data_IF_405113669608
#
_entry.id   IF_405113669608
#
_cell.length_a   1.000
_cell.length_b   1.000
_cell.length_c   1.000
_cell.angle_alpha   90.00
_cell.angle_beta   90.00
_cell.angle_gamma   90.00
#
_symmetry.space_group_name_H-M   'P 1'
#
loop_
_entity.id
_entity.type
_entity.pdbx_description
1 polymer ?
#
# COMPACT_ATOMS: atom_id res chain seq x y z
N UNK A 1 -20.99 3.33 0.35
CA UNK A 1 -19.83 4.06 0.12
C UNK A 1 -18.94 2.57 -0.75
N UNK A 2 -17.86 3.50 -1.62
CA UNK A 2 -17.16 2.67 -2.53
C UNK A 2 -15.94 2.64 -2.22
N UNK A 3 -15.40 3.16 -0.92
CA UNK A 3 -13.83 3.10 -0.42
C UNK A 3 -13.88 3.03 0.87
N UNK A 4 -13.04 1.87 1.30
CA UNK A 4 -12.60 2.01 2.47
C UNK A 4 -11.97 3.40 3.44
N UNK A 5 -12.97 3.19 4.86
CA UNK A 5 -12.60 4.56 5.44
C UNK A 5 -11.13 4.13 6.13
N UNK A 6 -10.52 5.50 5.95
CA UNK A 6 -9.56 5.78 6.46
C UNK A 6 -9.13 5.24 7.92
N UNK A 7 -7.84 4.23 8.36
CA UNK A 7 -7.90 3.51 9.46
C UNK A 7 -7.09 4.52 10.17
N UNK A 8 -6.96 4.77 11.79
CA UNK A 8 -5.94 5.47 12.42
C UNK A 8 -4.12 4.36 12.15
N UNK A 9 -4.34 3.39 11.82
CA UNK A 9 -3.13 2.59 11.75
C UNK A 9 -2.34 2.96 10.44
N UNK A 10 -3.17 2.97 9.44
CA UNK A 10 -2.64 3.95 8.47
C UNK A 10 -1.44 4.99 8.48
N UNK A 11 -1.91 5.56 9.47
CA UNK A 11 -0.92 7.05 10.01
C UNK A 11 0.71 6.51 10.15
N UNK A 12 0.84 5.45 10.47
CA UNK A 12 1.98 4.51 10.90
C UNK A 12 2.51 4.30 9.52
N UNK A 13 1.65 3.75 8.68
CA UNK A 13 2.11 3.39 7.43
C UNK A 13 3.12 5.02 6.25
N UNK A 14 2.11 6.53 6.53
CA UNK A 14 2.00 7.41 6.17
C UNK A 14 3.57 8.14 6.83
N UNK A 15 3.86 7.65 8.17
CA UNK A 15 5.00 8.38 8.63
C UNK A 15 5.95 7.48 8.75
N UNK A 16 6.25 6.59 8.37
CA UNK A 16 7.58 5.76 7.64
C UNK A 16 7.59 5.83 6.20
N UNK A 17 6.96 6.18 5.36
CA UNK A 17 7.33 6.33 3.87
C UNK A 17 7.72 8.29 4.16
N UNK A 18 7.57 8.50 5.04
CA UNK A 18 7.78 10.18 5.21
C UNK A 18 9.24 9.98 5.39
N UNK A 19 9.75 9.06 6.66
CA UNK A 19 10.43 9.04 7.14
C UNK A 19 11.65 8.52 5.71
N UNK A 20 11.39 7.60 5.33
CA UNK A 20 12.03 7.45 3.80
C UNK A 20 12.55 8.03 3.10
N UNK A 21 11.39 9.28 2.49
CA UNK A 21 11.51 9.88 1.53
C UNK A 21 12.24 11.03 2.10
N UNK A 22 12.48 11.39 3.23
CA UNK A 22 12.88 12.55 3.87
C UNK A 22 14.67 12.43 3.75
N UNK A 23 14.91 11.17 4.37
CA UNK A 23 16.16 9.80 4.59
C UNK A 23 16.86 9.81 3.16
N UNK A 24 16.12 9.25 2.54
CA UNK A 24 16.81 8.71 0.91
C UNK A 24 16.34 9.82 -0.25
N UNK A 25 16.12 10.87 -0.08
CA UNK A 25 15.78 11.59 -0.72
C UNK A 25 15.12 11.33 -2.37
N UNK A 26 13.58 10.21 -1.95
CA UNK A 26 12.81 9.88 -2.89
C UNK A 26 11.84 10.68 -3.41
N UNK A 27 12.05 10.25 -4.72
CA UNK A 27 11.17 11.58 -5.60
C UNK A 27 9.22 10.77 -6.33
N UNK A 28 9.61 9.57 -6.63
CA UNK A 28 8.51 8.76 -7.19
C UNK A 28 8.02 8.28 -6.41
N UNK A 29 6.84 7.98 -6.41
CA UNK A 29 6.21 7.15 -5.30
C UNK A 29 4.57 6.54 -5.93
N UNK A 30 4.59 5.48 -5.91
CA UNK A 30 2.99 4.94 -6.31
C UNK A 30 2.66 3.61 -5.09
N UNK A 31 1.41 3.92 -5.22
CA UNK A 31 0.36 3.37 -4.17
C UNK A 31 -0.69 2.47 -4.76
N UNK A 32 -0.41 1.13 -4.51
CA UNK A 32 -1.78 0.18 -4.56
C UNK A 32 -2.63 0.23 -3.89
N UNK A 33 -3.64 0.29 -4.62
CA UNK A 33 -4.79 -0.11 -3.90
C UNK A 33 -5.17 1.19 -3.14
N UNK A 34 -5.36 2.42 -4.29
CA UNK A 34 -5.50 4.02 -3.82
C UNK A 34 -6.83 4.73 -2.82
N UNK A 35 -7.78 3.72 -3.23
CA UNK A 35 -9.01 3.94 -2.07
C UNK A 35 -9.29 5.28 -2.06
N UNK A 36 -9.53 5.57 -1.41
CA UNK A 36 -10.05 7.48 -0.82
C UNK A 36 -8.84 8.26 -1.31
N UNK A 37 -7.48 7.27 -1.60
CA UNK A 37 -6.53 8.73 -1.76
C UNK A 37 -5.96 9.50 -0.75
N UNK A 38 -6.15 8.69 0.42
CA UNK A 38 -5.75 9.03 1.80
C UNK A 38 -4.58 9.52 2.19
N UNK A 39 -3.70 8.51 1.89
CA UNK A 39 -2.25 7.62 1.83
C UNK A 39 -1.38 8.77 1.14
N UNK A 40 -2.04 8.36 0.17
CA UNK A 40 -0.77 9.74 -1.21
C UNK A 40 -1.32 10.92 -0.90
N UNK A 41 -2.46 11.03 -0.63
CA UNK A 41 -2.80 12.61 -0.20
C UNK A 41 -1.70 13.18 0.85
N UNK A 42 -1.94 12.34 2.22
CA UNK A 42 -0.74 12.82 3.40
C UNK A 42 0.22 12.60 3.08
N UNK A 43 0.58 11.84 2.38
CA UNK A 43 2.33 11.96 1.70
C UNK A 43 2.96 13.12 1.18
N UNK A 44 1.55 13.42 0.13
CA UNK A 44 2.16 14.55 -1.22
C UNK A 44 2.07 15.81 -0.12
N UNK A 45 0.52 15.82 0.76
CA UNK A 45 1.02 17.17 1.72
C UNK A 45 2.01 17.40 2.22
N UNK A 46 3.16 16.34 2.51
CA UNK A 46 4.13 16.45 4.01
C UNK A 46 5.38 16.14 2.99
N UNK A 47 5.24 16.63 1.49
CA UNK A 47 6.64 15.66 1.16
C UNK A 47 7.09 17.21 -0.34
N UNK A 48 8.27 17.97 -0.20
CA UNK A 48 8.54 18.69 -1.30
C UNK A 48 9.00 17.56 -2.44
N UNK A 49 8.50 17.67 -3.57
CA UNK A 49 9.23 17.88 -5.16
C UNK A 49 9.06 15.91 -5.26
N UNK A 50 8.20 15.37 -4.66
CA UNK A 50 7.74 14.59 -4.82
C UNK A 50 6.31 13.98 -5.80
N UNK A 51 6.28 13.06 -6.78
CA UNK A 51 4.90 12.75 -7.28
C UNK A 51 4.80 11.47 -7.10
N UNK A 52 3.63 11.15 -7.23
CA UNK A 52 3.20 10.30 -7.05
C UNK A 52 2.03 9.58 -8.13
N UNK A 53 1.63 8.23 -8.47
CA UNK A 53 1.18 7.20 -8.87
C UNK A 53 -0.18 6.18 -7.77
N UNK A 54 -1.15 6.87 -8.06
CA UNK A 54 -2.24 5.74 -7.46
C UNK A 54 -2.85 4.98 -7.88
N UNK A 55 -2.72 3.51 -8.00
CA UNK A 55 -3.77 2.65 -8.72
C UNK A 55 -4.92 2.28 -7.86
N UNK A 56 -6.23 1.18 -8.37
CA UNK A 56 -6.97 1.01 -8.26
C UNK A 56 -8.02 0.12 -9.25
N UNK A 57 -8.21 -0.83 -8.77
CA UNK A 57 -8.66 -1.83 -9.48
C UNK A 57 -10.48 -0.88 -9.87
N UNK A 58 -10.77 -0.30 -9.19
CA UNK A 58 -12.06 0.20 -8.94
C UNK A 58 -12.54 1.52 -9.45
N UNK A 59 -13.11 2.11 -10.63
CA UNK A 59 -13.28 3.18 -11.20
C UNK A 59 -14.23 4.06 -10.34
N UNK A 60 -15.01 3.84 -9.23
CA UNK A 60 -15.61 4.52 -8.02
C UNK A 60 -14.22 5.32 -6.98
N UNK A 61 -13.20 4.22 -6.76
CA UNK A 61 -11.96 4.49 -6.15
C UNK A 61 -11.42 5.76 -6.75
N UNK A 62 -11.03 5.34 -8.08
CA UNK A 62 -9.86 6.34 -8.95
C UNK A 62 -10.82 8.05 -8.44
N UNK A 63 -12.39 7.63 -9.07
CA UNK A 63 -12.83 9.08 -8.58
C UNK A 63 -12.80 9.78 -7.34
N UNK A 64 -13.30 9.37 -6.25
CA UNK A 64 -13.01 9.48 -5.13
C UNK A 64 -11.92 9.80 -4.91
N UNK A 65 -10.58 9.30 -5.12
CA UNK A 65 -9.01 9.34 -4.86
C UNK A 65 -8.60 11.02 -5.55
N UNK A 66 -9.35 10.88 -6.92
CA UNK A 66 -9.42 12.38 -7.82
C UNK A 66 -9.82 13.36 -7.24
N UNK A 67 -10.78 13.54 -6.78
CA UNK A 67 -12.07 14.42 -6.07
C UNK A 67 -11.06 14.79 -4.87
N UNK A 68 -10.64 13.91 -3.76
CA UNK A 68 -9.87 14.34 -2.39
C UNK A 68 -8.63 14.97 -2.59
N UNK A 69 -7.95 14.36 -3.48
CA UNK A 69 -6.37 14.83 -4.17
C UNK A 69 -6.59 16.43 -4.10
N UNK A 70 -7.58 16.82 -5.50
CA UNK A 70 -7.84 18.06 -5.90
C UNK A 70 -8.55 18.91 -4.69
N UNK A 71 -9.54 18.16 -4.01
CA UNK A 71 -9.61 19.48 -2.87
C UNK A 71 -8.60 19.82 -1.83
N UNK A 72 -7.82 18.63 -1.88
CA UNK A 72 -6.65 19.24 -0.84
C UNK A 72 -5.90 20.10 -1.45
N UNK A 73 -5.75 20.83 -2.87
CA UNK A 73 -4.74 21.25 -3.83
C UNK A 73 -3.38 20.27 -4.41
N UNK A 74 -3.44 19.23 -4.42
CA UNK A 74 -2.18 18.52 -4.85
C UNK A 74 -2.68 18.29 -6.34
N UNK A 75 -1.56 18.60 -7.05
CA UNK A 75 -1.00 18.43 -8.31
C UNK A 75 -0.31 17.48 -8.79
N UNK A 76 0.53 17.34 -8.34
CA UNK A 76 1.55 16.07 -8.70
C UNK A 76 1.53 14.87 -8.66
N UNK A 77 0.19 14.10 -8.88
CA UNK A 77 -0.31 12.94 -9.38
C UNK A 77 -0.90 12.43 -10.39
N UNK A 78 -0.80 11.37 -10.53
CA UNK A 78 -1.24 9.78 -11.61
C UNK A 78 -2.31 9.13 -11.12
N UNK A 79 -3.48 9.00 -11.35
CA UNK A 79 -4.34 7.81 -11.10
C UNK A 79 -4.96 7.27 -12.24
N UNK A 80 -4.48 5.87 -12.11
CA UNK A 80 -4.47 4.78 -13.05
C UNK A 80 -5.75 3.34 -12.36
N UNK A 81 -6.85 3.17 -13.12
CA UNK A 81 -8.12 1.98 -13.16
C UNK A 81 -6.83 0.74 -13.42
N UNK A 82 -6.58 -0.03 -12.45
CA UNK A 82 -5.02 -1.22 -12.70
C UNK A 82 -5.76 -1.93 -11.80
N UNK A 83 -5.11 -3.49 -12.39
CA UNK A 83 -5.07 -4.90 -11.46
C UNK A 83 -3.66 -4.31 -11.07
N UNK A 84 -4.07 -4.04 -9.56
CA UNK A 84 -2.58 -3.27 -8.78
C UNK A 84 -1.59 -2.79 -10.23
N UNK A 85 -0.76 -3.34 -10.28
CA UNK A 85 0.38 -2.98 -11.21
C UNK A 85 0.75 -2.78 -12.60
N UNK A 86 -0.27 -3.79 -13.32
CA UNK A 86 -0.04 -4.71 -14.22
C UNK A 86 -0.08 -3.44 -15.32
N UNK A 87 -0.99 -2.74 -15.38
CA UNK A 87 -0.92 -0.95 -16.21
C UNK A 87 0.17 -0.22 -16.33
N UNK A 88 1.30 -0.50 -15.43
CA UNK A 88 2.09 0.14 -15.55
C UNK A 88 3.46 0.06 -16.05
N UNK A 89 4.12 1.08 -17.17
CA UNK A 89 5.37 0.48 -17.55
C UNK A 89 6.79 1.64 -17.24
N UNK A 90 6.57 1.79 -15.61
CA UNK A 90 7.57 2.65 -15.38
C UNK A 90 8.52 2.25 -14.03
N UNK A 91 9.37 2.16 -13.17
CA UNK A 91 9.93 1.85 -11.62
C UNK A 91 9.29 3.41 -10.84
N UNK A 92 9.45 2.75 -9.65
CA UNK A 92 9.30 3.64 -8.81
C UNK A 92 10.48 4.03 -7.57
N UNK A 93 10.77 5.07 -6.74
CA UNK A 93 11.60 4.78 -5.70
C UNK A 93 10.76 4.21 -4.62
N UNK A 94 9.39 4.42 -4.24
CA UNK A 94 8.92 4.03 -2.84
C UNK A 94 7.53 3.64 -3.57
N UNK A 95 6.98 2.01 -3.16
CA UNK A 95 5.82 1.32 -3.46
C UNK A 95 5.37 1.22 -2.04
N UNK A 96 4.15 1.52 -1.91
CA UNK A 96 3.01 1.43 -0.85
C UNK A 96 1.89 1.27 -0.84
N UNK A 97 1.31 0.28 -0.21
CA UNK A 97 -0.15 -0.30 -0.32
C UNK A 97 -0.74 -1.06 1.40
N UNK A 98 -1.53 -0.30 1.43
CA UNK A 98 -2.88 -0.90 2.41
C UNK A 98 -3.73 -2.29 1.73
N UNK A 99 -3.61 -3.12 1.54
CA UNK A 99 -4.21 -4.25 0.80
C UNK A 99 -5.25 -4.46 1.28
N UNK A 100 -6.46 -5.68 1.25
CA UNK A 100 -6.86 -6.63 1.55
C UNK A 100 -6.79 -7.29 2.51
N UNK A 101 -6.85 -7.88 3.45
CA UNK A 101 -6.02 -8.99 4.35
C UNK A 101 -6.80 -9.32 5.35
N UNK A 102 -7.64 -9.68 5.18
CA UNK A 102 -9.46 -10.34 6.25
C UNK A 102 -9.19 -11.55 5.12
N UNK A 103 -9.30 -12.49 6.40
CA UNK A 103 -9.18 -14.08 5.33
C UNK A 103 -10.74 -14.37 5.09
N UNK A 104 -11.41 -14.55 3.38
CA UNK A 104 -12.49 -14.95 3.59
C UNK A 104 -13.28 -15.42 4.35
N UNK A 105 -13.28 -16.18 5.24
CA UNK A 105 -14.35 -16.89 6.14
C UNK A 105 -14.43 -16.02 7.45
N UNK A 106 -13.30 -14.90 7.61
CA UNK A 106 -13.69 -14.28 8.99
C UNK A 106 -14.58 -13.02 8.61
N UNK A 107 -14.48 -12.47 7.50
CA UNK A 107 -15.04 -11.67 6.81
C UNK A 107 -16.71 -11.77 7.55
N UNK A 108 -17.81 -12.34 7.57
CA UNK A 108 -18.92 -12.68 7.83
C UNK A 108 -18.96 -12.63 9.32
N UNK A 109 -17.67 -12.19 10.16
CA UNK A 109 -17.74 -12.30 11.60
C UNK A 109 -17.18 -10.86 12.11
N UNK A 110 -17.36 -9.77 10.85
CA UNK A 110 -16.69 -8.58 11.32
C UNK A 110 -17.98 -7.99 11.95
N UNK A 111 -17.78 -6.61 12.47
CA UNK A 111 -18.55 -5.90 12.94
C UNK A 111 -19.32 -5.27 11.77
N UNK A 112 -20.59 -5.39 12.35
CA UNK A 112 -21.38 -4.59 11.23
C UNK A 112 -21.40 -2.98 10.62
N UNK A 113 -20.63 -2.65 11.63
CA UNK A 113 -20.39 -1.15 10.40
C UNK A 113 -19.35 -1.52 9.28
N UNK A 114 -18.39 -2.33 9.62
CA UNK A 114 -17.59 -2.90 9.19
C UNK A 114 -18.29 -3.52 7.58
N UNK A 115 -19.06 -4.65 7.88
CA UNK A 115 -19.36 -5.17 6.54
C UNK A 115 -20.63 -4.14 5.87
N UNK A 116 -21.21 -3.13 6.53
CA UNK A 116 -22.41 -2.84 5.64
C UNK A 116 -22.18 -1.32 5.32
N UNK A 117 -20.30 -0.84 5.38
CA UNK A 117 -19.92 0.07 4.56
C UNK A 117 -19.04 -0.23 4.27
N UNK A 118 -18.32 -0.79 3.91
CA UNK A 118 -16.70 -1.60 3.61
C UNK A 118 -17.23 -1.99 2.35
N UNK A 119 -16.63 -1.48 1.26
CA UNK A 119 -16.63 -2.93 -0.02
C UNK A 119 -16.20 -4.27 0.54
N UNK A 120 -16.45 -5.10 0.02
CA UNK A 120 -16.00 -6.77 0.15
C UNK A 120 -14.72 -6.77 -0.45
N UNK A 121 -14.36 -6.63 -1.86
CA UNK A 121 -12.85 -5.98 -2.32
C UNK A 121 -11.55 -5.53 -1.51
N UNK A 122 -12.73 -4.41 -0.49
CA UNK A 122 -11.17 -3.39 0.21
C UNK A 122 -10.85 -4.44 1.53
N UNK A 123 -11.70 -5.32 1.83
CA UNK A 123 -11.41 -6.57 2.92
C UNK A 123 -10.91 -7.61 2.65
N UNK A 124 -11.22 -8.61 1.18
CA UNK A 124 -11.21 -10.03 1.19
C UNK A 124 -9.90 -9.76 1.03
N UNK A 125 -8.43 -10.28 1.32
CA UNK A 125 -7.23 -10.84 0.94
C UNK A 125 -7.29 -12.13 1.06
N UNK A 126 -8.47 -13.26 0.42
CA UNK A 126 -8.32 -14.56 -0.16
C UNK A 126 -8.28 -16.00 1.45
N UNK A 127 -8.07 -17.00 1.08
CA UNK A 127 -8.59 -17.87 2.32
C UNK A 127 -7.39 -17.95 3.01
N UNK A 128 -5.99 -17.32 2.90
CA UNK A 128 -5.24 -17.20 3.80
C UNK A 128 -5.13 -15.96 4.68
N UNK A 129 -5.67 -14.61 3.41
CA UNK A 129 -5.62 -13.51 4.04
C UNK A 129 -4.14 -12.95 3.41
N UNK A 130 -3.25 -13.33 2.54
CA UNK A 130 -1.92 -13.29 1.59
C UNK A 130 -2.32 -13.31 0.01
N UNK A 131 -3.53 -12.98 -0.44
CA UNK A 131 -3.42 -13.46 -2.01
C UNK A 131 -2.94 -12.21 -2.42
N UNK A 132 -3.28 -11.17 -1.85
CA UNK A 132 -3.05 -9.17 -2.27
C UNK A 132 -1.05 -9.24 -2.32
N UNK A 133 -0.99 -9.39 -1.12
CA UNK A 133 0.61 -9.68 -0.91
C UNK A 133 1.15 -10.31 -1.89
N UNK A 134 0.89 -11.75 -2.16
CA UNK A 134 1.45 -12.58 -3.58
C UNK A 134 1.52 -11.58 -5.01
N UNK A 135 0.51 -11.13 -5.30
CA UNK A 135 0.38 -10.49 -6.16
C UNK A 135 1.38 -9.12 -6.53
N UNK A 136 1.21 -8.04 -5.08
CA UNK A 136 2.27 -6.74 -4.88
C UNK A 136 3.32 -7.60 -5.03
N UNK A 137 3.88 -8.10 -4.24
CA UNK A 137 5.63 -8.82 -4.02
C UNK A 137 5.96 -9.13 -5.66
N UNK A 138 5.32 -9.91 -6.63
CA UNK A 138 5.19 -10.71 -7.92
C UNK A 138 5.44 -9.40 -8.60
N UNK A 139 4.62 -8.42 -8.83
CA UNK A 139 4.47 -7.30 -9.53
C UNK A 139 5.86 -6.19 -8.78
N UNK A 140 6.28 -5.94 -7.82
CA UNK A 140 6.96 -5.14 -7.52
C UNK A 140 8.86 -5.27 -7.97
N UNK A 141 8.47 -6.64 -8.08
CA UNK A 141 10.07 -6.59 -8.63
C UNK A 141 10.48 -6.09 -10.14
N UNK A 142 9.02 -5.64 -10.74
CA UNK A 142 9.57 -4.57 -12.18
C UNK A 142 9.31 -3.19 -11.71
N UNK A 143 8.56 -3.23 -10.53
CA UNK A 143 8.00 -1.70 -11.01
C UNK A 143 8.99 -0.81 -9.53
N UNK A 144 9.80 -1.38 -8.73
CA UNK A 144 10.94 -1.05 -7.83
C UNK A 144 12.14 -0.69 -8.69
N UNK A 145 12.52 0.67 -8.21
CA UNK A 145 13.74 0.61 -8.64
C UNK A 145 15.30 0.01 -7.37
N UNK A 146 16.21 -0.33 -8.07
CA UNK A 146 17.05 -1.33 -6.85
C UNK A 146 17.16 -0.70 -5.40
N UNK A 147 16.81 0.54 -5.45
CA UNK A 147 17.46 0.50 -4.36
C UNK A 147 15.69 1.34 -3.55
N UNK A 148 14.92 0.98 -3.96
CA UNK A 148 14.10 1.32 -3.50
C UNK A 148 12.89 0.51 -2.31
N UNK A 149 12.05 1.16 -1.79
CA UNK A 149 11.57 0.61 -0.75
C UNK A 149 9.84 0.01 -1.15
N UNK A 150 9.72 -0.94 -0.52
CA UNK A 150 8.49 -0.86 -0.47
C UNK A 150 7.61 -1.42 1.14
N UNK A 151 7.09 -0.52 1.36
CA UNK A 151 6.09 -0.77 2.40
C UNK A 151 4.39 -1.17 2.48
N UNK A 152 4.12 -2.21 3.45
CA UNK A 152 3.22 -2.99 3.05
C UNK A 152 2.12 -3.06 4.76
N UNK A 153 1.25 -2.02 4.73
CA UNK A 153 0.11 -2.79 5.81
C UNK A 153 -0.16 -4.19 6.19
N UNK A 154 -0.04 -4.93 7.22
CA UNK A 154 -0.55 -6.09 7.26
C UNK A 154 -1.50 -6.12 8.41
N UNK A 155 -2.31 -7.03 8.89
CA UNK A 155 -2.83 -7.76 10.04
C UNK A 155 -2.07 -8.37 10.66
N UNK A 156 -2.26 -8.33 12.07
CA UNK A 156 -0.61 -8.08 13.27
C UNK A 156 -0.56 -9.82 13.42
N UNK A 157 -1.16 -10.68 12.76
CA UNK A 157 -0.64 -11.93 12.79
C UNK A 157 -0.03 -12.81 11.67
N UNK A 158 0.11 -11.52 10.43
CA UNK A 158 0.70 -11.73 9.09
C UNK A 158 2.13 -11.57 8.90
N UNK A 159 2.65 -11.41 10.16
CA UNK A 159 4.04 -10.54 8.93
C UNK A 159 5.04 -11.98 8.86
N UNK A 160 4.61 -12.95 9.51
CA UNK A 160 5.87 -13.88 9.21
C UNK A 160 5.34 -14.73 7.70
N UNK A 161 3.99 -14.56 7.31
CA UNK A 161 3.61 -15.05 5.75
C UNK A 161 4.11 -13.85 4.80
N UNK A 162 3.44 -13.08 5.07
CA UNK A 162 3.64 -11.52 4.16
C UNK A 162 5.90 -11.49 3.92
N UNK A 163 6.79 -11.59 5.19
CA UNK A 163 8.20 -11.79 4.96
C UNK A 163 8.79 -12.89 3.93
N UNK A 164 7.87 -14.16 4.13
CA UNK A 164 8.19 -15.47 3.38
C UNK A 164 7.88 -15.37 1.84
N UNK A 165 6.69 -14.56 1.61
CA UNK A 165 5.96 -13.84 0.40
C UNK A 165 7.26 -12.89 -0.59
N UNK A 166 7.57 -11.95 0.22
CA UNK A 166 8.44 -10.91 -0.83
C UNK A 166 9.72 -11.65 -0.35
N UNK A 167 10.19 -12.28 0.39
CA UNK A 167 11.38 -13.39 0.35
C UNK A 167 11.64 -14.25 -0.85
N UNK A 168 10.75 -14.50 -1.04
CA UNK A 168 10.79 -15.57 -2.32
C UNK A 168 10.58 -14.72 -3.37
N UNK A 169 10.23 -13.53 -3.91
CA UNK A 169 10.23 -12.55 -5.43
C UNK A 169 11.90 -11.21 -4.90
N UNK A 170 12.94 -12.06 -4.26
CA UNK A 170 13.88 -11.38 -3.90
C UNK A 170 13.91 -9.84 -3.13
N UNK A 171 13.09 -10.01 -2.31
CA UNK A 171 13.14 -8.82 -1.38
C UNK A 171 13.64 -9.31 -0.02
N UNK A 172 14.15 -8.25 0.72
CA UNK A 172 14.65 -8.31 2.12
C UNK A 172 13.96 -7.37 2.84
N UNK A 173 13.38 -8.23 4.27
CA UNK A 173 13.03 -7.85 5.32
C UNK A 173 13.83 -6.62 6.13
N UNK A 174 13.67 -5.23 6.26
CA UNK A 174 14.71 -4.20 6.88
C UNK A 174 14.00 -3.87 7.76
N UNK A 175 12.98 -3.54 7.80
CA UNK A 175 11.80 -2.89 9.33
C UNK A 175 10.94 -3.24 9.42
N UNK A 176 10.35 -4.13 10.78
CA UNK A 176 9.16 -3.82 11.14
C UNK A 176 8.52 -3.24 12.02
N UNK A 177 7.51 -2.70 11.61
CA UNK A 177 6.85 -1.08 13.10
C UNK A 177 5.38 -2.06 12.85
N UNK A 178 5.51 -1.64 14.44
CA UNK A 178 4.36 -1.91 15.33
C UNK A 178 3.43 -0.63 15.50
N UNK A 179 2.13 -1.20 15.79
CA UNK A 179 0.85 -0.01 15.91
C UNK A 179 1.42 0.78 17.54
N UNK A 180 0.49 1.60 17.90
CA UNK A 180 0.27 2.14 19.42
C UNK A 180 -0.08 1.17 20.19
N UNK A 181 -1.16 -0.15 19.98
CA UNK A 181 -1.11 -1.10 20.75
C UNK A 181 0.04 -2.38 20.53
N UNK A 182 1.50 -2.31 20.17
CA UNK A 182 2.29 -2.70 19.86
C UNK A 182 1.90 -4.25 18.91
N UNK A 183 1.12 -3.91 18.14
CA UNK A 183 0.83 -5.21 17.18
C UNK A 183 1.52 -5.12 15.82
N UNK A 184 2.28 -5.60 15.14
CA UNK A 184 2.97 -6.10 13.85
C UNK A 184 2.11 -5.07 13.11
N UNK A 185 2.41 -4.32 12.28
CA UNK A 185 1.49 -3.17 11.66
C UNK A 185 2.17 -2.77 9.98
N UNK A 186 3.12 -2.55 10.05
CA UNK A 186 3.81 -2.27 8.70
C UNK A 186 5.01 -3.42 8.38
N UNK A 187 5.47 -3.71 7.03
CA UNK A 187 6.70 -4.18 6.77
C UNK A 187 7.12 -3.18 5.98
N UNK A 188 8.45 -3.35 5.70
CA UNK A 188 9.55 -2.61 5.03
C UNK A 188 10.51 -3.46 4.24
N UNK A 189 10.31 -3.40 2.86
CA UNK A 189 10.89 -4.37 2.11
C UNK A 189 12.15 -3.63 1.18
N UNK A 190 13.08 -4.06 0.80
CA UNK A 190 14.44 -3.62 -0.41
C UNK A 190 14.62 -4.63 -1.26
N UNK A 191 14.95 -4.18 -2.37
CA UNK A 191 15.13 -5.38 -3.66
C UNK A 191 17.13 -6.03 -2.67
N UNK A 192 16.73 -7.17 -2.88
CA UNK A 192 18.06 -8.04 -2.62
C UNK A 192 19.07 -7.45 -3.60
N UNK A 193 20.52 -7.40 -3.45
CA UNK A 193 21.28 -7.10 -4.03
C UNK A 193 21.85 -8.44 -4.40
N UNK A 194 21.39 -8.66 -6.00
CA UNK A 194 21.72 -9.32 -6.89
C UNK A 194 23.70 -9.01 -6.46
N UNK A 195 24.35 -10.59 -5.97
CA UNK A 195 25.50 -10.35 -6.73
C UNK A 195 26.27 -10.94 -7.58
N UNK A 196 26.62 -9.77 -8.50
CA UNK A 196 27.01 -10.25 -9.81
C UNK A 196 28.26 -11.08 -9.82
#
# INVERSE_FOLDING_TARGET
EFVLDPRPESEILVEKALDLIQENNLKSILELGVGSGCIISAILCNSIGTKAVGVDISEQAIMTAKSNLIKNGIKNFDLVVSDWGLSLNRTFDIIISNPPYIKTNEIKNLNKNVKDHDPLISLDGGVDGLDCYRVIANQSTHLINDKGYILVEIGHDQAKGVEKIFGNNDFLLTNKVKDYSNLDRVLIFVKKKIKK
#
